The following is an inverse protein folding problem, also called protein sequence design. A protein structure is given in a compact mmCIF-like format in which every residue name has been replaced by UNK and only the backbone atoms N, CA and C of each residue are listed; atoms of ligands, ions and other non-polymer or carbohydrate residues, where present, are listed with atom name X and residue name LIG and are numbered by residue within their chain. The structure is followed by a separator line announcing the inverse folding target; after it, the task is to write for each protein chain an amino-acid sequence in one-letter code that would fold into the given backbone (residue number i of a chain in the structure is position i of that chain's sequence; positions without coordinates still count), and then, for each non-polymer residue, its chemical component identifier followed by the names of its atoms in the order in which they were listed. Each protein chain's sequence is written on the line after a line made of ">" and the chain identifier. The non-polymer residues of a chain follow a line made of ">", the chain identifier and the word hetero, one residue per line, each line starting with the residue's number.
data_IF_687360336847
#
_entry.id   IF_687360336847
#
_cell.length_a   1.000
_cell.length_b   1.000
_cell.length_c   1.000
_cell.angle_alpha   90.00
_cell.angle_beta   90.00
_cell.angle_gamma   90.00
#
_symmetry.space_group_name_H-M   'P 1'
#
loop_
_entity.id
_entity.type
_entity.pdbx_description
1 polymer ?
#
# COMPACT_ATOMS: atom_id res chain seq x y z
N UNK A 1 -1.00 3.26 -7.44
CA UNK A 1 -0.47 1.73 -7.54
C UNK A 1 -0.54 0.69 -6.64
N UNK A 2 -0.91 -0.39 -6.90
CA UNK A 2 -0.71 -1.21 -5.58
C UNK A 2 0.23 -2.59 -6.50
N UNK A 3 1.29 -2.99 -5.53
CA UNK A 3 2.09 -3.92 -5.36
C UNK A 3 2.66 -4.32 -4.28
N UNK A 4 4.07 -5.33 -3.76
CA UNK A 4 4.71 -5.92 -2.89
C UNK A 4 6.28 -5.91 -3.92
N UNK A 5 7.40 -5.94 -2.23
CA UNK A 5 8.26 -5.81 -3.13
C UNK A 5 8.89 -7.36 -3.88
N UNK A 6 9.85 -7.13 -4.05
CA UNK A 6 10.77 -8.33 -5.20
C UNK A 6 11.48 -8.90 -4.37
N UNK A 7 11.77 -8.34 -3.20
CA UNK A 7 12.81 -8.89 -2.02
C UNK A 7 11.49 -9.40 -0.84
N UNK A 8 11.89 -10.90 -0.81
CA UNK A 8 10.88 -11.37 0.62
C UNK A 8 11.79 -10.95 1.30
N UNK A 9 10.90 -10.17 2.49
CA UNK A 9 11.86 -10.62 3.89
C UNK A 9 11.74 -11.60 5.10
N UNK A 10 12.85 -11.86 5.22
CA UNK A 10 13.53 -13.17 5.71
C UNK A 10 12.38 -13.06 7.36
N UNK A 11 11.44 -14.14 6.75
CA UNK A 11 10.23 -14.37 7.77
C UNK A 11 9.02 -14.58 6.50
N UNK A 12 8.85 -15.13 5.97
CA UNK A 12 7.73 -15.12 5.12
C UNK A 12 6.79 -14.22 5.02
N UNK A 13 6.66 -13.24 5.46
CA UNK A 13 5.86 -11.98 4.88
C UNK A 13 5.85 -11.48 3.67
N UNK A 14 5.02 -10.08 3.63
CA UNK A 14 5.24 -9.50 2.39
C UNK A 14 4.70 -7.75 2.24
N UNK A 15 5.76 -7.10 1.76
CA UNK A 15 5.08 -5.89 2.09
C UNK A 15 4.17 -5.44 1.44
N UNK A 16 3.19 -4.64 1.46
CA UNK A 16 2.06 -3.83 0.38
C UNK A 16 2.56 -2.74 0.27
N UNK A 17 2.45 -2.14 -1.14
CA UNK A 17 2.23 -0.62 -1.42
C UNK A 17 1.90 -0.11 -2.01
N UNK A 18 0.98 1.14 -2.21
CA UNK A 18 -0.22 2.15 -2.86
C UNK A 18 0.55 2.93 -2.84
N UNK A 19 0.18 3.40 -4.16
CA UNK A 19 0.91 4.61 -4.55
C UNK A 19 -0.10 5.77 -4.91
N UNK A 20 -0.26 7.26 -4.38
CA UNK A 20 -0.89 8.15 -4.74
C UNK A 20 -0.16 9.01 -5.55
N UNK A 21 0.78 9.04 -5.95
CA UNK A 21 0.98 10.00 -6.79
C UNK A 21 2.36 8.77 -7.92
N UNK A 22 2.95 9.44 -9.14
CA UNK A 22 3.59 8.47 -9.84
C UNK A 22 4.91 8.48 -9.49
N UNK A 23 5.55 7.28 -9.72
CA UNK A 23 6.86 7.46 -8.77
C UNK A 23 7.15 6.35 -9.96
N UNK A 24 8.02 6.37 -10.72
CA UNK A 24 8.75 5.64 -11.72
C UNK A 24 9.56 4.64 -11.32
N UNK A 25 10.97 5.23 -10.40
CA UNK A 25 11.79 4.39 -10.32
C UNK A 25 11.38 3.26 -9.49
N UNK A 26 10.15 3.11 -8.69
CA UNK A 26 9.35 2.07 -7.87
C UNK A 26 9.07 0.89 -8.37
N UNK A 27 9.07 1.24 -9.61
CA UNK A 27 8.36 -0.21 -10.76
C UNK A 27 9.38 -0.76 -11.19
N UNK A 28 11.14 -1.15 -11.02
CA UNK A 28 12.08 -1.95 -10.68
C UNK A 28 12.00 -2.63 -9.80
N UNK A 29 11.25 -1.80 -8.81
CA UNK A 29 11.81 -2.36 -7.19
C UNK A 29 11.04 -2.92 -6.79
N UNK A 30 9.44 -3.10 -7.70
CA UNK A 30 8.41 -3.87 -6.72
C UNK A 30 7.68 -4.86 -7.95
N UNK A 31 6.66 -5.77 -7.72
CA UNK A 31 6.29 -6.46 -8.34
C UNK A 31 4.42 -5.91 -8.25
N UNK A 32 4.37 -5.18 -9.52
CA UNK A 32 2.80 -4.28 -9.59
C UNK A 32 1.73 -5.55 -10.04
N UNK A 33 0.85 -5.50 -9.19
CA UNK A 33 -0.30 -6.25 -9.08
C UNK A 33 -1.88 -5.48 -9.56
N UNK A 34 -2.04 -4.41 -9.16
CA UNK A 34 -3.04 -4.13 -9.03
C UNK A 34 -3.18 -2.86 -8.99
N UNK A 35 -4.10 -2.06 -8.95
CA UNK A 35 -4.40 -0.41 -8.60
C UNK A 35 -6.02 -0.57 -7.80
N UNK A 36 -6.08 0.85 -7.06
CA UNK A 36 -7.04 0.91 -6.80
C UNK A 36 -8.49 1.83 -7.90
N UNK A 37 -9.55 1.10 -7.30
CA UNK A 37 -10.63 1.45 -7.96
C UNK A 37 -12.08 2.03 -7.66
N UNK A 38 -11.44 2.15 -6.66
CA UNK A 38 -12.92 2.60 -5.51
C UNK A 38 -12.01 3.01 -4.50
N UNK A 39 -12.39 4.51 -3.20
CA UNK A 39 -11.73 4.42 -2.00
C UNK A 39 -10.61 5.27 -2.32
N UNK A 40 -10.60 5.94 -3.46
CA UNK A 40 -9.25 6.87 -3.94
C UNK A 40 -9.04 8.12 -2.23
N UNK A 41 -10.40 8.26 -2.36
CA UNK A 41 -10.24 9.60 -1.41
C UNK A 41 -9.41 9.34 0.35
N UNK A 42 -10.24 7.97 0.45
CA UNK A 42 -9.66 7.11 1.54
C UNK A 42 -8.61 6.66 1.61
N UNK A 43 -7.96 6.71 0.43
CA UNK A 43 -6.20 6.14 0.54
C UNK A 43 -5.68 7.67 0.01
N UNK A 44 -5.90 8.93 0.20
CA UNK A 44 -5.34 10.27 0.00
C UNK A 44 -5.62 10.88 1.52
N UNK A 45 -6.90 10.45 2.11
CA UNK A 45 -7.17 10.62 3.87
C UNK A 45 -5.72 10.33 4.33
N UNK A 46 -5.47 8.30 4.15
CA UNK A 46 -4.66 8.17 4.71
C UNK A 46 -2.86 9.13 4.51
N UNK A 47 -2.69 9.35 3.39
CA UNK A 47 -1.63 9.77 3.24
C UNK A 47 -1.22 11.42 3.50
N UNK A 48 -2.50 11.70 4.21
CA UNK A 48 -2.13 13.05 4.88
C UNK A 48 -2.08 13.07 6.69
N UNK A 49 -2.51 11.76 7.40
CA UNK A 49 -2.16 11.78 8.63
C UNK A 49 -0.74 12.37 8.50
N UNK A 50 -0.97 12.68 10.23
CA UNK A 50 0.53 13.53 10.57
C UNK A 50 1.63 11.90 10.85
N UNK A 51 2.55 12.59 10.98
CA UNK A 51 3.77 11.27 11.06
C UNK A 51 4.62 11.91 12.15
N UNK A 52 5.51 11.11 12.49
CA UNK A 52 6.29 11.27 13.17
C UNK A 52 7.86 11.22 12.05
N UNK A 53 9.26 11.93 13.01
CA UNK A 53 10.37 12.11 11.71
C UNK A 53 10.93 10.60 10.79
N UNK A 54 9.75 9.44 11.15
CA UNK A 54 10.32 8.53 10.41
C UNK A 54 9.31 7.74 9.89
N UNK A 55 8.31 8.72 9.27
CA UNK A 55 7.42 8.94 8.27
C UNK A 55 6.26 8.05 8.59
N UNK A 56 6.07 7.32 10.40
CA UNK A 56 5.39 6.22 10.72
C UNK A 56 4.07 7.30 11.12
N UNK A 57 2.90 6.91 11.28
CA UNK A 57 1.05 7.62 11.47
C UNK A 57 1.39 7.44 12.66
N UNK A 58 1.22 8.86 13.17
CA UNK A 58 1.41 9.15 15.10
C UNK A 58 -0.22 8.28 16.05
N UNK A 59 -1.07 7.96 14.46
CA UNK A 59 -2.03 7.21 14.74
C UNK A 59 -1.94 6.09 14.29
N UNK A 60 -2.85 4.70 14.98
CA UNK A 60 -2.75 3.55 14.16
C UNK A 60 -3.65 3.45 13.27
N UNK A 61 -2.93 2.52 12.14
CA UNK A 61 -3.39 2.69 10.79
C UNK A 61 -3.34 1.43 10.02
N UNK A 62 -3.83 0.27 10.43
CA UNK A 62 -3.93 -0.95 10.18
C UNK A 62 -5.18 -1.63 9.15
N UNK A 63 -4.87 -3.11 8.66
CA UNK A 63 -6.06 -3.72 7.52
C UNK A 63 -6.65 -4.40 8.64
N UNK A 64 -8.42 -4.45 8.74
CA UNK A 64 -9.19 -4.99 9.85
C UNK A 64 -9.41 -5.98 9.29
N UNK A 65 -9.72 -5.82 8.47
CA UNK A 65 -10.78 -7.60 7.27
C UNK A 65 -9.91 -6.83 5.47
N UNK A 66 -9.69 -8.33 5.53
CA UNK A 66 -9.95 -8.25 3.76
C UNK A 66 -11.01 -9.14 3.19
N UNK A 67 -11.67 -8.73 2.40
CA UNK A 67 -12.29 -9.47 1.78
C UNK A 67 -12.33 -10.46 0.09
N UNK A 68 -12.09 -11.09 -0.27
CA UNK A 68 -12.09 -11.37 -1.46
C UNK A 68 -13.53 -10.97 -2.44
N UNK A 69 -13.56 -10.20 -3.09
CA UNK A 69 -14.58 -9.90 -4.22
C UNK A 69 -15.03 -10.92 -5.37
N UNK A 70 -15.54 -12.57 -5.26
CA UNK A 70 -15.37 -13.14 -6.74
C UNK A 70 -16.39 -12.58 -7.34
N UNK A 71 -16.82 -12.29 -8.61
CA UNK A 71 -17.91 -12.39 -9.55
C UNK A 71 -18.23 -13.34 -10.39
N UNK A 72 -19.21 -14.32 -9.37
CA UNK A 72 -19.84 -15.42 -9.91
C UNK A 72 -19.71 -15.41 -11.57
#
# INVERSE_FOLDING_TARGET
>A
MLGTSKVKPDGGGFDLFITTAPIPDLTEKINVFGRVIKGEDIVQEIEEVDTDEHYRPKAPIGITEVTLKQKL
#
